data_IF_928798700052
#
_entry.id   IF_928798700052
#
_cell.length_a   1.000
_cell.length_b   1.000
_cell.length_c   1.000
_cell.angle_alpha   90.00
_cell.angle_beta   90.00
_cell.angle_gamma   90.00
#
_symmetry.space_group_name_H-M   'P 1'
#
loop_
_entity.id
_entity.type
_entity.pdbx_description
1 polymer ?
#
# COMPACT_ATOMS: atom_id res chain seq x y z
N UNK A 1 16.05 31.87 -18.35
CA UNK A 1 16.97 31.45 -17.24
C UNK A 1 16.41 31.45 -15.65
N UNK A 2 15.93 30.33 -15.30
CA UNK A 2 15.35 30.09 -13.78
C UNK A 2 16.30 29.05 -12.75
N UNK A 3 16.88 30.08 -11.95
CA UNK A 3 18.30 29.79 -11.71
C UNK A 3 16.96 28.83 -10.40
N UNK A 4 17.45 27.73 -10.01
CA UNK A 4 17.21 26.22 -9.14
C UNK A 4 18.20 26.62 -8.11
N UNK A 5 18.01 27.38 -7.18
CA UNK A 5 19.21 27.16 -5.84
C UNK A 5 19.08 25.67 -5.21
N UNK A 6 20.12 25.15 -5.43
CA UNK A 6 20.17 23.86 -4.58
C UNK A 6 20.85 24.25 -2.79
N UNK A 7 19.54 24.70 -1.94
CA UNK A 7 20.46 24.49 -0.29
C UNK A 7 18.80 24.16 -0.44
N UNK A 8 18.15 22.87 0.33
CA UNK A 8 17.40 22.26 1.54
C UNK A 8 17.82 20.55 2.06
N UNK A 9 19.05 20.59 1.74
CA UNK A 9 19.90 19.35 2.69
C UNK A 9 20.00 19.86 4.14
N UNK A 10 19.07 19.61 5.07
CA UNK A 10 18.76 20.05 6.70
C UNK A 10 19.34 19.04 6.94
N UNK A 11 20.38 19.03 7.66
CA UNK A 11 21.19 18.06 8.43
C UNK A 11 20.03 17.87 9.84
N UNK A 12 19.18 16.45 9.93
CA UNK A 12 18.84 16.92 11.17
C UNK A 12 19.18 16.84 12.84
N UNK A 13 18.32 17.88 13.15
CA UNK A 13 18.60 18.69 14.26
C UNK A 13 19.05 17.33 15.15
N UNK A 14 20.03 17.23 15.96
CA UNK A 14 20.79 16.52 16.61
C UNK A 14 19.99 17.20 18.07
N UNK A 15 18.81 16.98 18.21
CA UNK A 15 18.20 17.98 20.00
C UNK A 15 17.80 16.94 20.85
N UNK A 16 17.65 15.89 22.32
CA UNK A 16 16.82 15.48 22.83
C UNK A 16 15.68 15.33 23.03
N UNK A 17 14.68 15.10 23.38
CA UNK A 17 13.94 14.26 23.33
C UNK A 17 12.59 15.49 23.62
N UNK A 18 12.49 16.72 22.76
CA UNK A 18 11.06 17.19 22.63
C UNK A 18 9.83 16.80 22.25
N UNK A 19 8.64 16.66 23.47
CA UNK A 19 7.38 15.42 23.08
C UNK A 19 6.97 16.10 21.48
N UNK A 20 6.75 14.75 20.84
CA UNK A 20 6.12 14.81 19.77
C UNK A 20 4.96 16.10 19.95
N UNK A 21 5.04 16.91 18.73
CA UNK A 21 4.25 17.97 18.85
C UNK A 21 2.74 17.66 17.78
N UNK A 22 1.96 17.46 18.22
CA UNK A 22 0.47 17.10 16.75
C UNK A 22 0.40 15.42 17.04
N UNK A 23 -1.27 14.98 15.81
CA UNK A 23 -1.34 13.87 15.99
C UNK A 23 -0.91 13.09 14.91
N UNK A 24 0.22 12.30 15.57
CA UNK A 24 0.65 11.23 14.16
C UNK A 24 -0.18 10.94 12.97
N UNK A 25 -1.09 10.36 13.45
CA UNK A 25 -2.62 10.11 12.37
C UNK A 25 -2.81 11.30 11.57
N UNK A 26 -3.26 12.05 12.15
CA UNK A 26 -3.31 13.40 11.32
C UNK A 26 -2.55 13.75 10.41
N UNK A 27 -0.96 14.12 10.96
CA UNK A 27 0.07 13.98 9.72
C UNK A 27 0.11 12.32 8.58
N UNK A 28 0.33 11.68 8.95
CA UNK A 28 -0.19 10.57 7.98
C UNK A 28 -1.20 10.90 6.92
N UNK A 29 -2.24 10.75 7.43
CA UNK A 29 -3.25 11.16 6.45
C UNK A 29 -3.16 12.37 5.56
N UNK A 30 -2.78 13.36 6.13
CA UNK A 30 -2.35 14.68 5.52
C UNK A 30 -1.36 13.97 4.34
N UNK A 31 -0.08 13.69 4.88
CA UNK A 31 0.96 13.35 3.67
C UNK A 31 0.01 12.08 3.00
N UNK A 32 -0.66 10.86 3.35
CA UNK A 32 -0.98 10.36 2.41
C UNK A 32 -1.81 10.76 1.20
N UNK A 33 -2.71 11.40 1.65
CA UNK A 33 -3.50 12.61 0.53
C UNK A 33 -2.81 13.14 -0.98
N UNK A 34 -1.68 13.72 -0.45
CA UNK A 34 -0.77 14.21 -1.03
C UNK A 34 -0.10 13.13 -2.17
N UNK A 35 0.48 11.92 -1.70
CA UNK A 35 1.17 11.01 -2.40
C UNK A 35 -0.41 10.12 -3.44
N UNK A 36 -1.57 10.11 -2.76
CA UNK A 36 -2.23 9.43 -3.36
C UNK A 36 -2.68 10.93 -4.54
N UNK A 37 -2.63 11.91 -4.64
CA UNK A 37 -3.29 12.66 -5.56
C UNK A 37 -1.89 12.56 -6.80
N UNK A 38 -0.46 12.34 -6.68
CA UNK A 38 0.40 12.46 -7.26
C UNK A 38 0.30 10.31 -8.23
N UNK A 39 -0.13 9.77 -6.95
CA UNK A 39 -0.27 8.55 -8.26
C UNK A 39 -1.28 8.07 -8.81
N UNK A 40 -2.71 8.89 -8.10
CA UNK A 40 -3.92 8.67 -8.99
C UNK A 40 -3.97 9.61 -10.13
N UNK A 41 -3.30 10.58 -10.47
CA UNK A 41 -3.00 11.50 -11.47
C UNK A 41 -2.50 10.44 -12.62
N UNK A 42 -1.45 9.61 -12.21
CA UNK A 42 -0.46 8.88 -13.13
C UNK A 42 -1.51 7.76 -13.56
N UNK A 43 -2.08 7.13 -12.86
CA UNK A 43 -2.78 5.90 -12.41
C UNK A 43 -4.17 6.28 -13.29
N UNK A 44 -4.79 7.55 -13.45
CA UNK A 44 -6.26 7.52 -14.17
C UNK A 44 -6.08 7.35 -15.95
N UNK A 45 -4.47 7.76 -15.80
CA UNK A 45 -4.40 8.14 -17.68
C UNK A 45 -4.38 6.40 -18.04
N UNK A 46 -4.74 5.39 -16.99
CA UNK A 46 -4.93 4.25 -17.81
C UNK A 46 -6.16 4.03 -17.17
N UNK A 47 -6.65 4.29 -16.34
CA UNK A 47 -8.37 4.41 -15.94
C UNK A 47 -8.17 3.80 -14.54
N UNK A 48 -7.29 4.20 -13.79
CA UNK A 48 -7.11 2.91 -12.40
C UNK A 48 -7.40 3.80 -11.31
N UNK A 49 -7.48 3.84 -10.11
CA UNK A 49 -7.33 4.64 -8.98
C UNK A 49 -5.93 3.68 -8.20
N UNK A 50 -5.40 4.45 -7.68
CA UNK A 50 -4.12 3.90 -6.67
C UNK A 50 -4.50 2.50 -5.91
N UNK A 51 -6.00 2.65 -5.31
CA UNK A 51 -6.59 1.59 -4.66
C UNK A 51 -6.60 0.36 -5.56
N UNK A 52 -7.14 0.70 -6.81
CA UNK A 52 -7.49 -0.65 -7.83
C UNK A 52 -6.13 -1.24 -8.11
N UNK A 53 -4.98 -0.21 -8.59
CA UNK A 53 -3.88 -1.02 -9.05
C UNK A 53 -3.13 -1.86 -7.99
N UNK A 54 -3.43 -0.91 -6.51
CA UNK A 54 -2.54 -2.12 -5.68
C UNK A 54 -3.50 -3.41 -5.04
N UNK A 55 -4.59 -3.49 -5.38
CA UNK A 55 -5.75 -4.85 -5.31
C UNK A 55 -5.22 -5.59 -6.40
N UNK A 56 -5.06 -5.34 -7.79
CA UNK A 56 -4.55 -5.61 -8.65
C UNK A 56 -3.71 -6.36 -8.82
N UNK A 57 -2.62 -5.90 -8.30
CA UNK A 57 -1.21 -6.00 -8.07
C UNK A 57 -1.24 -7.29 -7.18
N UNK A 58 -1.40 -6.82 -5.69
CA UNK A 58 -1.68 -8.38 -5.14
C UNK A 58 -2.07 -9.43 -5.46
N UNK A 59 -3.51 -9.32 -6.25
CA UNK A 59 -4.17 -10.53 -7.04
C UNK A 59 -3.04 -11.24 -8.15
N UNK A 60 -2.44 -10.59 -9.02
CA UNK A 60 -1.63 -10.80 -9.84
C UNK A 60 -0.28 -11.37 -9.09
N UNK A 61 0.32 -11.33 -8.25
CA UNK A 61 1.22 -11.53 -7.31
C UNK A 61 1.19 -12.90 -7.16
N UNK A 62 -0.22 -13.09 -5.93
CA UNK A 62 -0.33 -14.28 -5.30
C UNK A 62 -1.72 -15.32 -5.40
N UNK A 63 -2.17 -14.86 -7.02
CA UNK A 63 -2.92 -15.38 -7.90
C UNK A 63 -2.42 -17.01 -7.89
N UNK A 64 -3.28 -18.09 -7.68
CA UNK A 64 -4.98 -18.33 -7.28
C UNK A 64 -4.61 -17.68 -5.58
N UNK A 65 -5.59 -17.21 -5.24
CA UNK A 65 -5.28 -16.51 -3.81
C UNK A 65 -6.70 -17.08 -3.27
N UNK A 66 -6.95 -17.29 -1.62
CA UNK A 66 -8.13 -17.48 -1.33
C UNK A 66 -8.40 -15.92 -0.35
N UNK A 67 -9.53 -15.26 -1.00
CA UNK A 67 -9.68 -14.11 0.07
C UNK A 67 -9.37 -13.67 0.99
N UNK A 68 -9.59 -14.53 2.20
CA UNK A 68 -8.85 -13.89 3.65
C UNK A 68 -7.76 -14.41 3.71
N UNK A 69 -6.72 -15.18 3.17
CA UNK A 69 -5.36 -14.73 2.78
C UNK A 69 -4.53 -13.19 2.09
N UNK A 70 -5.59 -12.98 1.33
CA UNK A 70 -6.18 -11.86 0.63
C UNK A 70 -6.06 -10.61 1.28
N UNK A 71 -7.13 -10.43 2.33
CA UNK A 71 -7.45 -9.88 2.87
C UNK A 71 -6.39 -9.58 3.69
N UNK A 72 -6.04 -10.38 4.55
CA UNK A 72 -4.40 -10.48 5.46
C UNK A 72 -3.54 -9.79 4.82
N UNK A 73 -2.99 -10.28 3.71
CA UNK A 73 -1.99 -10.09 3.18
C UNK A 73 -1.95 -8.19 2.78
N UNK A 74 -2.65 -7.67 2.54
CA UNK A 74 -3.18 -6.08 2.32
C UNK A 74 -3.67 -5.46 3.45
N UNK A 75 -4.03 -6.36 4.81
CA UNK A 75 -4.13 -5.52 6.51
C UNK A 75 -5.91 -5.16 6.11
N UNK A 76 -6.31 -5.86 5.19
CA UNK A 76 -8.42 -5.74 4.75
C UNK A 76 -8.93 -6.46 5.39
N UNK A 77 -9.85 -5.79 6.33
CA UNK A 77 -11.04 -6.91 6.74
C UNK A 77 -11.74 -7.05 5.47
N UNK A 78 -12.51 -8.40 5.71
CA UNK A 78 -12.97 -9.21 4.46
C UNK A 78 -13.83 -8.50 3.83
N UNK A 79 -14.66 -7.79 3.88
CA UNK A 79 -15.90 -7.38 4.04
C UNK A 79 -15.29 -5.98 3.00
N UNK A 80 -14.39 -5.38 3.46
CA UNK A 80 -13.77 -4.54 2.62
C UNK A 80 -12.84 -4.98 1.57
N UNK A 81 -11.82 -5.86 1.37
CA UNK A 81 -11.78 -6.86 0.33
C UNK A 81 -13.10 -6.65 -0.74
N UNK A 82 -13.70 -7.58 -0.30
CA UNK A 82 -15.26 -7.94 -1.26
C UNK A 82 -15.55 -6.96 -2.12
N UNK A 83 -15.74 -5.53 -1.27
CA UNK A 83 -16.27 -4.31 -1.87
C UNK A 83 -15.13 -3.92 -2.81
N UNK A 84 -14.20 -4.11 -2.68
CA UNK A 84 -12.80 -3.44 -3.06
C UNK A 84 -12.90 -4.44 -4.65
N UNK A 85 -12.92 -5.67 -4.68
CA UNK A 85 -12.79 -6.78 -5.68
C UNK A 85 -13.79 -6.27 -6.61
N UNK A 86 -14.81 -5.97 -6.46
CA UNK A 86 -16.19 -6.07 -7.00
C UNK A 86 -16.06 -5.02 -8.92
N UNK A 87 -15.18 -3.89 -8.78
CA UNK A 87 -14.81 -2.98 -9.82
C UNK A 87 -14.16 -3.49 -10.66
N UNK A 88 -12.79 -4.88 -10.09
CA UNK A 88 -11.99 -5.60 -10.90
C UNK A 88 -12.44 -6.59 -11.69
N UNK A 89 -13.77 -7.22 -11.15
CA UNK A 89 -14.68 -8.02 -11.45
C UNK A 89 -15.52 -7.67 -12.52
N UNK A 90 -16.33 -6.65 -12.17
CA UNK A 90 -16.84 -5.59 -13.42
C UNK A 90 -16.11 -5.38 -14.32
N UNK A 91 -14.76 -5.13 -14.40
CA UNK A 91 -13.90 -4.50 -15.73
C UNK A 91 -13.26 -5.50 -16.17
N UNK A 92 -13.82 -6.98 -15.65
CA UNK A 92 -12.84 -8.57 -16.30
C UNK A 92 -11.43 -8.84 -15.87
N UNK A 93 -11.27 -7.59 -14.76
CA UNK A 93 -9.56 -7.69 -14.79
C UNK A 93 -9.16 -9.29 -13.49
N UNK A 94 -10.05 -9.75 -12.92
CA UNK A 94 -10.29 -10.08 -11.95
C UNK A 94 -11.22 -11.32 -11.98
N UNK A 95 -10.88 -12.41 -11.49
CA UNK A 95 -12.32 -13.39 -11.30
C UNK A 95 -12.62 -13.91 -9.88
N UNK A 96 -13.50 -14.55 -9.81
CA UNK A 96 -13.59 -15.45 -8.45
C UNK A 96 -14.11 -16.88 -8.81
N UNK A 97 -12.99 -18.18 -8.73
CA UNK A 97 -13.76 -19.30 -9.02
C UNK A 97 -13.81 -19.70 -7.77
N UNK A 98 -15.17 -20.38 -7.95
CA UNK A 98 -15.57 -22.23 -7.11
C UNK A 98 -14.11 -22.62 -7.12
N UNK A 99 -13.22 -22.79 -6.08
CA UNK A 99 -11.65 -23.61 -6.39
C UNK A 99 -12.23 -24.70 -6.33
N UNK A 100 -11.16 -25.88 -6.15
CA UNK A 100 -11.08 -27.81 -5.90
C UNK A 100 -12.20 -28.03 -4.95
N UNK A 101 -12.96 -27.08 -4.50
CA UNK A 101 -14.15 -27.47 -3.73
C UNK A 101 -15.40 -26.54 -3.28
N UNK A 102 -16.83 -26.99 -3.36
CA UNK A 102 -17.50 -26.27 -3.39
C UNK A 102 -17.79 -25.20 -1.85
N UNK A 103 -17.11 -25.24 -1.64
CA UNK A 103 -16.80 -23.90 -0.34
C UNK A 103 -15.73 -23.27 -0.68
N UNK A 104 -14.57 -23.17 -1.53
CA UNK A 104 -13.30 -22.52 -1.50
C UNK A 104 -14.00 -21.90 -2.58
N UNK A 105 -13.37 -20.28 -2.39
CA UNK A 105 -13.55 -19.22 -3.15
C UNK A 105 -11.69 -18.94 -3.53
N UNK A 106 -11.72 -18.58 -5.08
CA UNK A 106 -10.11 -18.36 -5.40
C UNK A 106 -10.24 -16.99 -6.05
N UNK A 107 -9.68 -16.30 -5.41
CA UNK A 107 -9.62 -15.17 -6.73
C UNK A 107 -8.28 -15.12 -7.61
N UNK A 108 -8.71 -14.84 -8.69
CA UNK A 108 -7.38 -15.16 -10.07
C UNK A 108 -7.16 -13.89 -10.58
N UNK A 109 -6.22 -13.76 -11.37
CA UNK A 109 -5.50 -12.42 -12.30
C UNK A 109 -6.29 -12.55 -13.55
N UNK A 110 -7.39 -12.11 -14.20
CA UNK A 110 -7.27 -12.90 -15.58
C UNK A 110 -6.25 -12.42 -16.66
N UNK A 111 -6.04 -12.96 -17.62
CA UNK A 111 -5.08 -12.54 -18.92
C UNK A 111 -5.13 -10.53 -19.06
N UNK A 112 -6.14 -10.37 -19.23
CA UNK A 112 -6.82 -8.98 -19.48
C UNK A 112 -6.33 -8.16 -18.28
N UNK A 113 -6.43 -8.65 -16.86
CA UNK A 113 -6.32 -8.00 -15.49
C UNK A 113 -4.38 -8.05 -15.53
N UNK A 114 -3.60 -9.59 -15.65
CA UNK A 114 -2.35 -9.04 -15.80
C UNK A 114 -1.92 -8.30 -16.95
N UNK A 115 -2.34 -7.85 -18.18
CA UNK A 115 -1.98 -7.10 -19.43
C UNK A 115 -1.91 -5.41 -18.73
N UNK A 116 -3.36 -5.33 -17.99
CA UNK A 116 -3.89 -3.84 -17.32
C UNK A 116 -2.95 -3.43 -16.13
N UNK A 117 -2.33 -4.69 -15.21
CA UNK A 117 -1.31 -4.46 -13.84
C UNK A 117 0.01 -3.89 -14.78
N UNK A 118 0.19 -4.23 -15.56
CA UNK A 118 1.86 -4.13 -16.53
C UNK A 118 1.36 -3.15 -17.49
N UNK A 119 0.54 -2.46 -17.79
CA UNK A 119 0.39 -1.19 -18.23
C UNK A 119 0.68 -0.27 -16.98
N UNK A 120 -0.25 -0.18 -15.79
CA UNK A 120 -0.60 0.65 -14.97
C UNK A 120 0.79 0.44 -14.70
N UNK A 121 1.72 -0.34 -14.19
CA UNK A 121 3.34 -0.13 -13.35
C UNK A 121 3.94 0.56 -14.13
N UNK A 122 3.69 0.94 -15.48
CA UNK A 122 4.66 2.21 -16.28
C UNK A 122 4.07 3.22 -15.57
N UNK A 123 2.86 4.00 -15.03
CA UNK A 123 2.39 4.98 -14.77
C UNK A 123 2.61 4.72 -13.59
N UNK A 124 2.78 3.71 -12.65
CA UNK A 124 3.33 3.86 -11.07
C UNK A 124 4.92 4.26 -10.66
N UNK A 125 5.41 3.64 -12.06
CA UNK A 125 6.84 4.07 -11.81
C UNK A 125 7.26 5.69 -12.22
N UNK A 126 6.70 6.35 -13.20
CA UNK A 126 6.26 7.52 -12.99
C UNK A 126 6.44 8.53 -11.77
N UNK A 127 5.26 8.21 -11.37
CA UNK A 127 4.53 8.99 -9.72
C UNK A 127 5.74 8.13 -8.70
N UNK A 128 6.05 7.65 -8.67
CA UNK A 128 7.06 6.73 -7.36
C UNK A 128 8.59 7.72 -8.16
N UNK A 129 8.86 7.63 -9.24
CA UNK A 129 10.25 8.38 -10.25
C UNK A 129 10.00 9.93 -8.99
N UNK A 130 8.32 10.61 -9.66
CA UNK A 130 8.53 11.53 -8.95
C UNK A 130 8.71 12.23 -7.45
N UNK A 131 7.76 11.10 -6.39
CA UNK A 131 8.41 11.50 -5.45
C UNK A 131 9.66 11.43 -4.64
N UNK A 132 10.40 10.04 -5.90
CA UNK A 132 11.81 10.74 -5.54
C UNK A 132 12.54 11.56 -5.81
N UNK A 133 12.09 12.65 -6.85
CA UNK A 133 12.70 13.64 -6.92
C UNK A 133 12.05 15.09 -6.25
N UNK A 134 10.92 14.46 -5.89
CA UNK A 134 10.29 15.64 -4.69
C UNK A 134 10.96 16.08 -3.34
N UNK A 135 11.11 14.55 -2.79
CA UNK A 135 11.07 14.18 -1.20
C UNK A 135 12.87 13.87 -1.34
N UNK A 136 13.54 13.45 -2.40
CA UNK A 136 14.86 13.48 -2.18
C UNK A 136 15.14 12.26 -2.10
N UNK A 137 16.07 10.99 -2.65
CA UNK A 137 16.03 9.24 -2.89
C UNK A 137 16.55 9.07 -1.28
N UNK A 138 17.57 9.62 -0.41
CA UNK A 138 18.03 9.40 0.70
C UNK A 138 16.76 9.90 1.98
N UNK A 139 15.79 10.92 1.53
CA UNK A 139 15.07 11.13 2.79
C UNK A 139 13.75 10.01 2.38
N UNK A 140 13.60 9.74 1.17
CA UNK A 140 12.49 8.46 1.14
C UNK A 140 13.25 7.04 1.61
N UNK A 141 14.19 7.09 1.47
CA UNK A 141 15.06 6.02 2.45
C UNK A 141 14.49 6.15 4.20
N UNK A 142 14.98 7.10 4.35
CA UNK A 142 14.88 7.30 5.83
C UNK A 142 13.25 7.12 6.30
N UNK A 143 12.33 7.55 5.46
CA UNK A 143 10.92 7.80 5.56
C UNK A 143 10.54 6.35 5.49
N UNK A 144 11.45 5.40 4.35
CA UNK A 144 10.87 4.10 4.15
C UNK A 144 11.00 3.02 5.54
N UNK A 145 12.74 3.54 6.51
CA UNK A 145 12.56 2.72 7.62
C UNK A 145 11.91 3.03 8.97
N UNK A 146 11.72 4.59 8.58
CA UNK A 146 10.93 5.18 10.19
C UNK A 146 9.52 4.27 9.68
N UNK A 147 8.80 3.70 8.76
CA UNK A 147 7.55 2.86 8.34
C UNK A 147 7.77 1.89 8.76
N UNK A 148 8.84 0.97 8.38
CA UNK A 148 9.07 -0.19 8.99
C UNK A 148 8.97 -0.60 10.08
N UNK A 149 10.06 0.34 10.56
CA UNK A 149 10.01 -0.04 12.58
C UNK A 149 8.98 0.52 13.10
N UNK A 150 7.92 1.68 12.41
CA UNK A 150 6.73 1.78 13.11
C UNK A 150 5.71 0.50 13.27
N UNK A 151 6.33 0.24 12.07
CA UNK A 151 4.81 -1.07 11.83
C UNK A 151 5.23 -2.69 12.59
N UNK A 152 6.75 -2.43 12.37
CA UNK A 152 7.00 -3.46 13.59
C UNK A 152 6.48 -3.44 14.84
N UNK A 153 7.00 -2.17 15.51
CA UNK A 153 6.58 -2.23 17.01
C UNK A 153 5.05 -2.14 17.29
N UNK A 154 4.16 -1.75 16.38
CA UNK A 154 2.81 -1.32 16.58
C UNK A 154 2.00 -2.98 16.54
N UNK A 155 2.95 -3.80 15.63
CA UNK A 155 2.14 -5.59 15.41
C UNK A 155 2.71 -5.83 16.34
N UNK A 156 4.05 -6.22 17.18
CA UNK A 156 4.56 -6.34 18.23
C UNK A 156 3.46 -6.08 19.58
N UNK A 157 2.77 -4.90 20.10
CA UNK A 157 1.91 -4.87 20.39
C UNK A 157 0.66 -5.55 20.30
N UNK A 158 0.50 -5.71 18.77
CA UNK A 158 -1.03 -6.26 19.22
C UNK A 158 -1.31 -7.95 18.80
N UNK A 159 0.28 -8.51 19.11
CA UNK A 159 0.26 -9.93 19.51
C UNK A 159 -0.31 -9.89 20.63
N UNK A 160 -1.33 -11.46 20.63
CA UNK A 160 -1.98 -12.08 21.85
C UNK A 160 -0.97 -11.86 23.19
N UNK A 161 -1.27 -11.55 24.12
CA UNK A 161 -0.56 -11.51 25.50
C UNK A 161 -0.65 -13.72 25.63
N UNK A 162 0.24 -14.29 25.70
CA UNK A 162 -0.44 -15.98 25.60
C UNK A 162 -1.17 -15.92 27.64
N UNK A 163 -2.42 -16.08 27.17
CA UNK A 163 -2.57 -16.62 28.90
C UNK A 163 -1.68 -17.26 30.00
N UNK A 164 -0.82 -17.10 30.82
CA UNK A 164 -0.04 -17.71 31.46
C UNK A 164 -0.37 -19.23 31.63
N UNK A 165 -0.06 -20.10 31.19
CA UNK A 165 -0.15 -21.47 31.12
C UNK A 165 0.94 -21.56 32.59
N UNK A 166 0.80 -21.19 33.83
CA UNK A 166 0.84 -21.01 35.51
C UNK A 166 0.16 -21.04 36.23
N UNK A 167 -1.19 -21.72 36.56
CA UNK A 167 -1.52 -22.06 38.08
C UNK A 167 -2.57 -23.46 38.17
N UNK A 168 -2.02 -24.26 37.91
CA UNK A 168 -2.21 -25.88 38.00
C UNK A 168 -1.58 -26.55 38.95
#
# INVERSE_FOLDING_TARGET
MISFHPSLVGQPPESPAASPQGCTNLRLHRLMRRLDQLYDAELARVGLKTTQYSLLSHVVRLAPVRPGVLARAMDLQPSTLTRNLQPLVAAGWVAVDPGSDARSREVIATPAGIEKRKQAQRYWKVAQTSVNALLGAAQVHVLHDLLEQAMQRLDAAAAPIEPDAARG
#
